data_IF_903984201115
#
_entry.id   IF_903984201115
#
_cell.length_a   1.000
_cell.length_b   1.000
_cell.length_c   1.000
_cell.angle_alpha   90.00
_cell.angle_beta   90.00
_cell.angle_gamma   90.00
#
_symmetry.space_group_name_H-M   'P 1'
#
loop_
_entity.id
_entity.type
_entity.pdbx_description
1 polymer ?
#
# COMPACT_ATOMS: atom_id res chain seq x y z
N UNK A 1 6.60 -0.15 -9.50
CA UNK A 1 6.18 -0.50 -8.11
C UNK A 1 7.22 -1.27 -7.67
N UNK A 2 7.51 -2.67 -7.76
CA UNK A 2 8.85 -3.21 -7.77
C UNK A 2 10.18 -2.91 -7.88
N UNK A 3 11.04 -3.29 -7.62
CA UNK A 3 12.23 -3.46 -8.72
C UNK A 3 12.12 -5.25 -8.98
N UNK A 4 12.09 -6.25 -7.87
CA UNK A 4 12.14 -7.26 -7.74
C UNK A 4 11.16 -7.82 -9.09
N UNK A 5 11.84 -8.67 -10.23
CA UNK A 5 10.91 -9.19 -11.08
C UNK A 5 9.64 -10.89 -10.71
N UNK A 6 10.66 -11.42 -9.40
CA UNK A 6 9.77 -12.32 -9.19
C UNK A 6 8.22 -12.04 -8.28
N UNK A 7 8.45 -10.96 -7.56
CA UNK A 7 7.39 -10.14 -7.10
C UNK A 7 6.25 -9.45 -8.05
N UNK A 8 6.72 -8.48 -9.27
CA UNK A 8 6.23 -8.11 -10.51
C UNK A 8 5.37 -9.74 -10.51
N UNK A 9 5.99 -10.62 -11.49
CA UNK A 9 5.10 -11.60 -12.02
C UNK A 9 4.13 -12.23 -11.14
N UNK A 10 4.04 -11.72 -10.00
CA UNK A 10 3.07 -12.42 -9.15
C UNK A 10 1.62 -11.42 -9.56
N UNK A 11 1.87 -10.21 -9.45
CA UNK A 11 1.01 -9.51 -9.81
C UNK A 11 0.57 -9.07 -11.12
N UNK A 12 0.78 -10.39 -12.50
CA UNK A 12 0.74 -9.92 -13.36
C UNK A 12 -0.88 -10.33 -13.67
N UNK A 13 -1.39 -10.05 -14.32
CA UNK A 13 -2.64 -9.97 -14.55
C UNK A 13 -3.98 -9.83 -13.17
N UNK A 14 -3.09 -9.53 -12.36
CA UNK A 14 -3.90 -8.90 -10.87
C UNK A 14 -4.39 -7.55 -11.12
N UNK A 15 -5.13 -7.04 -10.27
CA UNK A 15 -5.87 -6.06 -10.13
C UNK A 15 -5.44 -4.96 -9.09
N UNK A 16 -5.77 -3.63 -9.08
CA UNK A 16 -4.87 -2.42 -8.17
C UNK A 16 -6.25 -1.85 -7.71
N UNK A 17 -6.17 -1.33 -6.65
CA UNK A 17 -6.79 -0.08 -6.06
C UNK A 17 -5.81 1.60 -5.86
N UNK A 18 -6.20 2.24 -6.16
CA UNK A 18 -5.38 3.42 -5.50
C UNK A 18 -6.53 4.25 -5.15
N UNK A 19 -5.94 4.83 -3.81
CA UNK A 19 -6.92 5.63 -3.06
C UNK A 19 -5.52 6.60 -2.39
N UNK A 20 -6.61 7.74 -2.61
CA UNK A 20 -6.20 8.80 -2.37
C UNK A 20 -6.58 9.79 -0.94
N UNK A 21 -5.77 9.80 -0.36
CA UNK A 21 -6.15 10.13 0.94
C UNK A 21 -5.92 11.61 1.46
N UNK A 22 -6.59 12.34 0.74
CA UNK A 22 -6.45 14.16 1.38
C UNK A 22 -6.48 14.68 2.57
N UNK A 23 -5.82 15.81 3.20
CA UNK A 23 -5.65 16.12 4.49
C UNK A 23 -6.45 16.03 5.42
N UNK A 24 -8.07 15.81 4.74
CA UNK A 24 -9.34 16.00 5.60
C UNK A 24 -9.67 14.64 6.06
N UNK A 25 -9.50 13.64 5.26
CA UNK A 25 -9.42 12.27 5.48
C UNK A 25 -8.89 11.55 6.81
N UNK A 26 -9.44 10.22 6.82
CA UNK A 26 -8.74 9.04 7.88
C UNK A 26 -7.73 8.65 6.99
N UNK A 27 -6.38 8.75 7.78
CA UNK A 27 -5.21 8.40 7.55
C UNK A 27 -4.51 6.94 7.86
N UNK A 28 -5.47 6.35 8.26
CA UNK A 28 -4.98 4.76 8.94
C UNK A 28 -6.03 3.56 7.76
N UNK A 29 -4.83 2.78 7.66
CA UNK A 29 -4.93 1.81 6.83
C UNK A 29 -5.23 0.65 7.00
N UNK A 30 -6.38 -0.03 6.65
CA UNK A 30 -6.56 -1.33 6.70
C UNK A 30 -6.40 -2.24 5.76
N UNK A 31 -6.19 -3.33 7.05
CA UNK A 31 -6.38 -5.03 6.13
C UNK A 31 -7.62 -5.24 5.42
N UNK A 32 -7.20 -5.47 4.16
CA UNK A 32 -8.55 -5.91 3.35
C UNK A 32 -8.90 -7.25 3.04
N UNK A 33 -8.01 -8.22 3.55
CA UNK A 33 -8.63 -9.82 2.99
C UNK A 33 -7.14 -9.96 5.37
N UNK A 34 -7.53 -10.74 5.56
CA UNK A 34 -6.77 -11.70 6.47
C UNK A 34 -5.20 -12.02 5.62
N UNK A 35 -4.45 -11.66 6.84
CA UNK A 35 -2.66 -12.08 5.61
C UNK A 35 -1.79 -12.08 6.74
N UNK A 36 -0.94 -12.85 6.70
CA UNK A 36 0.63 -13.33 6.99
C UNK A 36 1.41 -11.67 5.99
N UNK A 37 2.04 -10.92 7.20
CA UNK A 37 2.92 -10.16 6.97
C UNK A 37 3.97 -11.13 6.03
N UNK A 38 4.73 -11.38 5.13
CA UNK A 38 5.88 -12.05 4.51
C UNK A 38 7.46 -11.13 4.48
N UNK A 39 7.06 -9.88 3.95
CA UNK A 39 8.18 -9.30 3.77
C UNK A 39 7.42 -7.58 3.61
N UNK A 40 8.92 -6.50 4.29
CA UNK A 40 8.41 -5.06 3.75
C UNK A 40 9.41 -4.78 2.44
N UNK A 41 9.26 -3.93 2.22
CA UNK A 41 10.25 -3.28 1.20
C UNK A 41 10.04 -1.73 1.16
N UNK A 42 11.25 -1.57 1.72
CA UNK A 42 10.97 0.53 1.65
C UNK A 42 12.21 1.16 0.83
N UNK A 43 11.24 1.74 -0.27
CA UNK A 43 12.10 2.09 -1.49
C UNK A 43 12.43 3.44 -0.98
N UNK A 44 13.58 4.30 -1.50
CA UNK A 44 13.71 5.47 -1.96
C UNK A 44 13.24 6.29 -2.59
N UNK A 45 12.50 7.54 -2.47
CA UNK A 45 12.75 8.09 -3.55
C UNK A 45 12.33 9.63 -3.34
N UNK A 46 11.40 10.32 -4.50
CA UNK A 46 10.84 11.89 -3.96
C UNK A 46 9.88 11.71 -3.45
N UNK A 47 9.12 13.50 -3.18
CA UNK A 47 7.89 13.35 -2.50
C UNK A 47 7.52 14.37 -3.17
N UNK A 48 7.08 14.28 -4.63
CA UNK A 48 5.87 14.85 -5.42
C UNK A 48 4.57 15.09 -4.36
N UNK A 49 3.88 15.99 -4.55
CA UNK A 49 2.99 16.05 -4.26
C UNK A 49 1.28 14.89 -5.05
N UNK A 50 0.70 14.32 -4.55
CA UNK A 50 -0.10 12.79 -4.81
C UNK A 50 -1.41 13.43 -5.30
N UNK A 51 -1.81 14.85 -5.01
CA UNK A 51 -3.04 15.41 -5.61
C UNK A 51 -3.50 15.14 -7.23
N UNK A 52 -4.67 15.06 -7.33
CA UNK A 52 -4.90 14.66 -9.16
C UNK A 52 -4.50 15.21 -10.00
N UNK A 53 -4.19 16.77 -10.01
CA UNK A 53 -3.18 17.48 -10.95
C UNK A 53 -1.74 16.87 -11.13
N UNK A 54 -1.22 16.52 -9.98
CA UNK A 54 0.33 16.19 -10.25
C UNK A 54 0.39 14.79 -10.61
N UNK A 55 -0.69 13.67 -10.30
CA UNK A 55 -0.72 12.22 -10.75
C UNK A 55 -0.77 12.46 -12.06
N UNK A 56 -1.85 13.59 -13.05
CA UNK A 56 -2.36 13.42 -14.24
C UNK A 56 -1.01 13.96 -15.04
N UNK A 57 0.19 14.92 -14.40
CA UNK A 57 1.41 15.56 -15.15
C UNK A 57 2.49 14.59 -15.36
N UNK A 58 2.30 13.85 -13.83
CA UNK A 58 4.09 13.27 -13.20
C UNK A 58 3.93 11.62 -13.80
N UNK A 59 4.78 11.50 -15.11
CA UNK A 59 4.47 9.83 -15.28
C UNK A 59 5.14 9.38 -14.30
N UNK A 60 4.49 8.61 -13.80
CA UNK A 60 5.42 7.34 -13.02
C UNK A 60 5.43 7.70 -11.94
N UNK A 61 4.55 8.75 -11.30
CA UNK A 61 4.34 9.39 -10.06
C UNK A 61 4.75 8.98 -8.86
N UNK A 62 4.17 7.56 -8.58
CA UNK A 62 4.04 7.06 -7.27
C UNK A 62 5.41 5.84 -7.21
N UNK A 63 5.83 5.63 -8.60
CA UNK A 63 6.62 5.11 -9.09
C UNK A 63 8.01 5.70 -8.31
N UNK A 64 8.36 7.46 -8.50
CA UNK A 64 8.97 7.92 -8.10
C UNK A 64 9.19 8.44 -6.87
N UNK A 65 7.79 8.44 -6.00
CA UNK A 65 8.04 8.53 -4.79
C UNK A 65 8.58 7.58 -4.04
N UNK A 66 9.01 8.22 -2.77
CA UNK A 66 9.25 6.94 -1.73
C UNK A 66 7.92 6.41 -1.49
N UNK A 67 7.96 5.34 -1.04
CA UNK A 67 7.03 4.07 -0.56
C UNK A 67 7.26 2.73 0.03
N UNK A 68 6.68 2.40 0.60
CA UNK A 68 6.81 1.05 1.80
C UNK A 68 5.79 0.12 0.96
N UNK A 69 6.43 -0.80 1.06
CA UNK A 69 5.58 -2.17 0.36
C UNK A 69 5.70 -3.25 1.87
N UNK A 70 4.33 -3.35 1.56
CA UNK A 70 3.82 -4.75 2.50
C UNK A 70 3.61 -5.72 2.29
N UNK A 71 3.98 -7.08 1.62
CA UNK A 71 3.27 -7.76 1.12
C UNK A 71 3.35 -8.84 2.19
N UNK A 72 2.08 -9.15 2.06
CA UNK A 72 1.31 -10.37 2.43
C UNK A 72 0.89 -11.46 1.95
N UNK A 73 0.61 -12.98 2.74
CA UNK A 73 -0.09 -13.96 2.13
C UNK A 73 -1.22 -13.97 2.73
N UNK A 74 -2.15 -14.48 1.95
CA UNK A 74 -3.33 -14.77 2.55
C UNK A 74 -3.74 -16.41 1.75
N UNK A 75 -4.17 -16.66 2.59
CA UNK A 75 -4.33 -18.80 2.52
C UNK A 75 -2.89 -19.36 1.21
N UNK A 76 -3.61 -19.40 -0.21
CA UNK A 76 -2.48 -19.98 -1.36
C UNK A 76 -2.54 -18.50 -2.37
N UNK A 77 -2.43 -17.60 -2.00
CA UNK A 77 -2.92 -16.30 -2.81
C UNK A 77 -2.14 -15.09 -1.79
N UNK A 78 -1.53 -13.79 -2.48
CA UNK A 78 -1.04 -12.41 -2.28
C UNK A 78 -1.48 -11.46 -2.76
N UNK A 79 -1.40 -10.72 -1.58
CA UNK A 79 -1.82 -9.04 -1.89
C UNK A 79 -0.66 -8.54 -1.69
N UNK A 80 -0.24 -7.11 -1.59
CA UNK A 80 0.23 -5.85 -1.38
C UNK A 80 -0.20 -4.62 -1.08
N UNK A 81 -0.06 -4.08 0.31
CA UNK A 81 -0.72 -2.73 0.69
C UNK A 81 0.84 -1.99 0.21
N UNK A 82 0.32 -1.05 -0.31
CA UNK A 82 1.80 0.46 -0.43
C UNK A 82 1.03 0.83 -0.13
N UNK A 83 2.52 1.85 0.79
CA UNK A 83 1.97 3.32 1.08
C UNK A 83 3.09 4.37 0.41
N UNK A 84 2.54 4.94 0.05
CA UNK A 84 2.97 5.71 -1.04
C UNK A 84 3.13 7.55 -0.24
N UNK A 85 4.29 7.92 0.41
CA UNK A 85 4.65 9.25 0.75
C UNK A 85 4.41 10.15 -0.68
N UNK A 86 4.13 11.08 0.07
CA UNK A 86 4.39 13.01 -0.49
C UNK A 86 4.35 13.89 0.15
N UNK A 87 4.59 15.00 -0.82
CA UNK A 87 4.72 16.10 0.12
C UNK A 87 3.85 16.26 1.30
N UNK A 88 5.21 16.96 2.51
CA UNK A 88 4.08 17.04 3.37
C UNK A 88 3.59 15.99 4.24
N UNK A 89 3.59 14.75 3.87
CA UNK A 89 3.46 13.34 4.77
C UNK A 89 4.80 13.77 5.80
N UNK A 90 4.54 13.63 7.12
CA UNK A 90 5.42 13.36 8.16
C UNK A 90 5.82 12.14 8.32
N UNK A 91 5.00 11.54 8.11
CA UNK A 91 5.61 10.18 8.52
C UNK A 91 4.89 9.10 7.65
N UNK A 92 5.29 7.79 7.89
CA UNK A 92 4.83 6.36 7.43
C UNK A 92 5.30 5.42 8.84
N UNK A 93 3.94 4.95 9.47
CA UNK A 93 4.04 3.84 10.60
C UNK A 93 2.99 2.46 10.04
N UNK A 94 3.84 1.79 11.32
CA UNK A 94 3.50 0.32 11.09
C UNK A 94 2.52 -0.38 11.65
N UNK A 95 1.66 -1.09 12.38
CA UNK A 95 1.08 -1.39 13.71
C UNK A 95 2.42 -2.42 14.12
N UNK A 96 2.78 -2.99 13.44
CA UNK A 96 4.02 -3.88 14.18
C UNK A 96 5.27 -3.11 14.11
N UNK A 97 5.77 -2.13 13.91
CA UNK A 97 7.01 -1.65 14.08
C UNK A 97 6.92 0.01 14.27
N UNK A 98 5.92 0.58 14.45
CA UNK A 98 6.12 1.68 15.09
C UNK A 98 6.61 3.01 13.80
N UNK A 99 7.22 3.87 13.72
CA UNK A 99 7.48 4.62 12.76
C UNK A 99 8.77 4.10 11.75
N UNK A 100 8.21 4.41 10.61
CA UNK A 100 9.48 3.48 9.56
C UNK A 100 10.13 5.01 8.71
N UNK A 101 9.46 6.10 9.05
CA UNK A 101 9.79 6.75 8.15
C UNK A 101 9.18 8.10 8.41
N UNK A 102 10.15 8.86 9.17
CA UNK A 102 11.89 9.19 9.15
C UNK A 102 12.10 8.23 10.03
N UNK A 103 13.45 7.75 9.79
CA UNK A 103 14.33 8.45 8.84
C UNK A 103 13.68 7.80 7.55
N UNK A 104 14.39 8.68 6.45
CA UNK A 104 14.06 8.19 4.73
C UNK A 104 15.39 7.91 4.38
N UNK A 105 15.05 6.08 3.98
CA UNK A 105 16.35 5.34 3.57
C UNK A 105 16.98 5.97 2.45
N UNK A 106 18.36 5.46 2.84
CA UNK A 106 19.16 5.95 1.25
C UNK A 106 18.90 5.03 0.20
N UNK A 107 18.78 4.12 0.35
CA UNK A 107 19.16 2.68 -0.48
C UNK A 107 17.91 1.67 0.01
N UNK A 108 16.88 1.53 -1.07
CA UNK A 108 16.45 -0.06 -0.63
C UNK A 108 16.33 -0.77 0.68
N UNK A 109 15.80 -0.89 1.41
CA UNK A 109 15.72 -1.40 2.28
C UNK A 109 14.46 -2.16 2.57
N UNK A 110 14.57 -3.95 2.64
CA UNK A 110 14.01 -5.15 2.66
C UNK A 110 13.92 -5.78 3.93
N UNK A 111 12.57 -5.78 4.72
CA UNK A 111 12.87 -6.55 6.22
C UNK A 111 11.87 -7.94 6.01
N UNK A 112 12.77 -9.29 6.27
CA UNK A 112 11.70 -10.40 6.31
C UNK A 112 11.34 -10.55 7.48
N UNK A 113 9.90 -10.71 7.27
CA UNK A 113 9.18 -11.51 8.51
C UNK A 113 8.34 -12.48 8.58
N UNK A 114 8.91 -14.15 7.62
CA UNK A 114 8.62 -15.31 6.92
C UNK A 114 8.59 -16.02 8.34
N UNK A 115 10.09 -15.70 9.11
CA UNK A 115 10.11 -16.06 10.72
C UNK A 115 9.15 -15.73 11.42
N UNK A 116 8.67 -14.31 11.64
CA UNK A 116 7.84 -13.46 12.97
C UNK A 116 6.97 -13.49 12.57
N UNK A 117 5.55 -13.59 13.67
CA UNK A 117 4.38 -13.75 13.38
C UNK A 117 3.35 -12.70 13.50
N UNK A 118 3.53 -11.99 12.45
CA UNK A 118 2.49 -10.69 12.35
C UNK A 118 1.93 -11.22 11.28
N UNK A 119 0.58 -11.58 12.37
CA UNK A 119 -0.59 -11.90 11.48
C UNK A 119 -1.45 -11.39 11.51
N UNK A 120 -2.12 -10.30 10.55
CA UNK A 120 -3.24 -9.41 10.51
C UNK A 120 -4.47 -9.98 10.02
N UNK A 121 -5.70 -9.48 11.16
CA UNK A 121 -6.95 -10.10 10.14
C UNK A 121 -7.80 -8.68 9.60
N UNK A 122 -8.84 -9.07 8.44
CA UNK A 122 -9.74 -7.89 8.22
C UNK A 122 -9.99 -7.33 8.60
N UNK A 123 -9.20 -6.05 8.42
CA UNK A 123 -10.02 -4.89 9.40
C UNK A 123 -9.21 -4.23 10.10
N UNK A 124 -8.16 -5.43 10.64
CA UNK A 124 -7.11 -4.59 11.13
C UNK A 124 -6.33 -3.75 10.88
N UNK A 125 -5.86 -2.68 11.59
CA UNK A 125 -4.66 -1.75 11.04
C UNK A 125 -3.46 -2.61 10.86
N UNK A 126 -3.12 -2.07 9.79
CA UNK A 126 -1.73 -2.06 8.79
C UNK A 126 -1.13 -1.17 9.02
N UNK A 127 -1.28 0.00 9.29
CA UNK A 127 -0.58 1.28 9.78
C UNK A 127 -0.93 2.61 9.32
N UNK A 128 -0.69 3.86 8.96
CA UNK A 128 -1.00 4.93 8.96
C UNK A 128 0.09 6.04 8.24
N UNK A 129 -0.48 7.03 7.91
CA UNK A 129 0.28 8.36 7.35
C UNK A 129 -0.25 9.55 8.49
N UNK A 130 1.00 10.22 8.70
CA UNK A 130 0.87 11.80 9.51
C UNK A 130 0.67 12.25 8.46
N UNK A 131 -0.53 12.94 8.20
CA UNK A 131 -0.74 13.98 7.20
C UNK A 131 -0.72 13.47 5.88
N UNK A 132 -1.46 14.16 4.58
CA UNK A 132 -2.18 13.31 3.05
C UNK A 132 -1.01 12.45 2.68
N UNK A 133 -1.38 11.81 1.85
CA UNK A 133 -1.08 10.31 1.34
C UNK A 133 -1.80 9.53 -0.32
N UNK A 134 -1.44 8.78 -0.61
CA UNK A 134 -1.39 7.67 -1.57
C UNK A 134 -1.33 6.24 -0.55
N UNK A 135 -2.38 5.13 -0.57
CA UNK A 135 -2.24 3.54 -0.47
C UNK A 135 -2.84 2.95 -2.21
N UNK A 136 -1.66 1.89 -2.16
CA UNK A 136 -2.56 1.40 -3.38
C UNK A 136 -2.27 0.20 -3.34
N UNK A 137 -3.45 -0.89 -3.15
CA UNK A 137 -4.23 -2.08 -2.83
C UNK A 137 -3.30 -2.76 -4.43
N UNK A 138 -2.59 -3.43 -4.24
CA UNK A 138 -2.38 -4.67 -5.15
C UNK A 138 -2.88 -6.17 -5.12
N UNK A 139 -3.69 -6.79 -6.05
CA UNK A 139 -3.77 -7.99 -5.75
C UNK A 139 -3.42 -8.97 -7.13
N UNK A 140 -2.96 -10.42 -6.47
CA UNK A 140 -3.07 -11.47 -7.79
C UNK A 140 -4.33 -11.85 -8.53
N UNK A 141 -4.23 -12.31 -9.38
CA UNK A 141 -5.63 -12.85 -9.90
C UNK A 141 -6.75 -13.15 -9.12
N UNK A 142 -6.55 -14.19 -8.50
CA UNK A 142 -7.08 -14.35 -7.41
C UNK A 142 -8.34 -13.67 -6.74
N UNK A 143 -7.79 -12.03 -6.79
CA UNK A 143 -8.95 -11.47 -5.80
C UNK A 143 -9.61 -10.42 -7.31
N UNK A 144 -10.91 -9.99 -7.04
CA UNK A 144 -12.03 -9.50 -8.02
C UNK A 144 -12.06 -8.40 -7.31
N UNK A 145 -11.54 -7.40 -7.92
CA UNK A 145 -12.45 -6.01 -7.07
C UNK A 145 -14.00 -5.86 -7.45
N UNK A 146 -14.75 -5.34 -6.65
CA UNK A 146 -16.16 -5.20 -6.56
C UNK A 146 -16.44 -3.83 -7.91
N UNK A 147 -17.68 -4.78 -8.31
CA UNK A 147 -17.51 -3.63 -9.62
C UNK A 147 -18.58 -2.23 -9.70
N UNK A 148 -18.73 -1.99 -7.84
CA UNK A 148 -19.23 -1.00 -7.52
C UNK A 148 -18.16 0.34 -7.44
N UNK A 149 -16.71 -0.40 -7.48
CA UNK A 149 -15.72 0.89 -7.60
C UNK A 149 -15.59 1.03 -8.61
N UNK A 150 -15.38 2.41 -8.84
CA UNK A 150 -15.68 3.38 -9.95
C UNK A 150 -14.55 4.86 -9.67
N UNK A 151 -13.83 4.86 -10.60
CA UNK A 151 -12.65 5.89 -10.50
C UNK A 151 -13.46 7.15 -9.87
N UNK A 152 -12.38 7.85 -9.08
CA UNK A 152 -13.01 9.07 -8.02
C UNK A 152 -14.14 8.89 -7.12
N UNK A 153 -14.74 7.33 -6.93
CA UNK A 153 -15.55 6.65 -6.08
C UNK A 153 -15.14 7.38 -4.75
N UNK A 154 -16.00 8.17 -3.56
CA UNK A 154 -15.38 8.03 -2.49
C UNK A 154 -16.13 6.57 -1.82
N UNK A 155 -15.12 6.16 -0.84
CA UNK A 155 -14.89 4.89 -0.06
C UNK A 155 -14.58 5.04 1.58
N UNK A 156 -15.14 4.36 1.98
CA UNK A 156 -15.13 4.14 3.72
C UNK A 156 -15.16 3.10 3.92
N UNK A 157 -13.98 3.52 5.04
CA UNK A 157 -13.08 2.25 6.28
C UNK A 157 -14.87 1.13 5.99
N UNK A 158 -14.43 -0.17 5.95
CA UNK A 158 -15.32 -1.62 6.21
C UNK A 158 -16.27 -1.76 5.15
N UNK A 159 -15.83 -0.49 3.90
CA UNK A 159 -16.71 -0.96 2.82
C UNK A 159 -16.26 -2.12 1.62
N UNK A 160 -16.82 -2.41 1.01
CA UNK A 160 -16.50 -3.71 0.12
C UNK A 160 -16.16 -3.58 -0.91
N UNK A 161 -14.29 -3.51 -1.30
CA UNK A 161 -13.63 -3.57 -2.16
C UNK A 161 -13.47 -4.22 -3.06
N UNK A 162 -13.68 -5.73 -3.06
CA UNK A 162 -13.37 -6.72 -3.95
C UNK A 162 -13.80 -7.79 -3.10
N UNK A 163 -13.61 -9.49 -3.50
CA UNK A 163 -13.62 -10.59 -3.30
C UNK A 163 -12.06 -11.35 -2.96
N UNK A 164 -12.38 -12.46 -2.52
CA UNK A 164 -11.12 -13.69 -2.83
C UNK A 164 -12.23 -14.72 -3.74
N UNK A 165 -11.46 -15.08 -3.95
CA UNK A 165 -11.86 -16.08 -5.59
C UNK A 165 -11.29 -17.52 -5.38
#
# INVERSE_FOLDING_TARGET
>A
MFYDKKIQNQYIDGSFVTIYLSPKDYHRVHMPFDGKLERTIHIPGRLFSVATHAVKQIKNLYCKNERLVCNFKNLDSKFAVIFVAAINVSSIETSWRGEISPPYPKKTITTDYMKKKVILSKGDEVGMFKSGSTVILLFDRKYKLAESLKKNKLIRVGEKIGIYS
#
